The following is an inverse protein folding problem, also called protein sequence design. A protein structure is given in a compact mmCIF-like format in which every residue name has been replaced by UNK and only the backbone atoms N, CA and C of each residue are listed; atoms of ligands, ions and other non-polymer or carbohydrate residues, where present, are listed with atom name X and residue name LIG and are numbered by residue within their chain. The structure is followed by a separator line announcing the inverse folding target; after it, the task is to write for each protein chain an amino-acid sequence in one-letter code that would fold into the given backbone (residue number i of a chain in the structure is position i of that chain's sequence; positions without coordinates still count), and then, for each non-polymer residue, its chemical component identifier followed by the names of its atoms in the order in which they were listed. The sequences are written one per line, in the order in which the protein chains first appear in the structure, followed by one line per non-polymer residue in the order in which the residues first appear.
data_IF_468158023790
#
_entry.id   IF_468158023790
#
_cell.length_a   1.000
_cell.length_b   1.000
_cell.length_c   1.000
_cell.angle_alpha   90.00
_cell.angle_beta   90.00
_cell.angle_gamma   90.00
#
_symmetry.space_group_name_H-M   'P 1'
#
loop_
_entity.id
_entity.type
_entity.pdbx_description
1 polymer ?
#
# COMPACT_ATOMS: atom_id res chain seq x y z
N UNK A 1 7.80 -8.94 7.17
CA UNK A 1 8.32 -8.50 6.55
C UNK A 1 8.15 -7.09 7.28
N UNK A 2 8.57 -6.17 7.72
CA UNK A 2 8.57 -4.60 8.36
C UNK A 2 8.57 -4.08 7.36
N UNK A 3 7.78 -3.09 7.23
CA UNK A 3 7.99 -2.11 5.82
C UNK A 3 8.82 -0.86 6.58
N UNK A 4 10.17 -1.17 6.43
CA UNK A 4 10.73 -0.32 6.92
C UNK A 4 11.11 0.64 5.85
N UNK A 5 11.40 2.11 5.69
CA UNK A 5 11.90 2.78 4.60
C UNK A 5 12.75 3.09 5.35
N UNK A 6 13.90 2.78 5.91
CA UNK A 6 15.30 3.07 6.28
C UNK A 6 16.06 2.77 5.18
N UNK A 7 15.92 2.27 3.68
CA UNK A 7 16.70 1.83 3.12
C UNK A 7 16.47 3.72 1.84
N UNK A 8 15.41 4.02 2.31
CA UNK A 8 15.09 5.67 1.44
C UNK A 8 16.19 5.94 1.11
N UNK A 9 16.65 6.56 2.53
CA UNK A 9 17.95 7.70 2.54
C UNK A 9 19.35 7.61 1.97
N UNK A 10 19.21 6.18 1.74
CA UNK A 10 20.44 4.99 0.74
C UNK A 10 20.37 5.35 -0.55
N UNK A 11 19.09 5.24 -1.21
CA UNK A 11 18.63 5.07 -2.57
C UNK A 11 18.41 6.86 -2.98
N UNK A 12 17.99 7.40 -2.32
CA UNK A 12 17.69 9.27 -2.39
C UNK A 12 19.12 9.26 -3.27
N UNK A 13 18.59 10.10 -4.28
CA UNK A 13 19.55 11.04 -5.44
C UNK A 13 18.68 12.89 -5.23
N UNK A 14 17.96 12.85 -4.36
CA UNK A 14 17.65 13.65 -3.78
C UNK A 14 15.78 14.27 -4.76
N UNK A 15 15.40 12.84 -5.01
CA UNK A 15 13.81 12.70 -5.99
C UNK A 15 13.11 11.89 -5.16
N UNK A 16 13.23 11.18 -3.97
CA UNK A 16 12.45 9.90 -3.05
C UNK A 16 12.12 11.20 -1.87
N UNK A 17 10.18 11.01 -2.03
CA UNK A 17 9.50 11.36 -1.04
C UNK A 17 10.30 11.15 -0.15
N UNK A 18 10.24 11.13 1.38
CA UNK A 18 10.22 10.24 2.99
C UNK A 18 8.34 10.23 2.96
N UNK A 19 8.23 9.44 3.48
CA UNK A 19 6.80 9.54 3.61
C UNK A 19 6.82 9.70 5.34
N UNK A 20 5.75 10.42 5.90
CA UNK A 20 5.44 10.28 7.44
C UNK A 20 5.10 9.39 8.10
N UNK A 21 5.37 8.98 9.67
CA UNK A 21 5.67 8.05 10.28
C UNK A 21 4.23 7.36 10.28
N UNK A 22 2.73 8.32 9.93
CA UNK A 22 2.05 7.97 10.33
C UNK A 22 1.49 7.13 9.05
N UNK A 23 1.70 7.92 7.82
CA UNK A 23 1.13 6.69 6.80
C UNK A 23 1.82 5.44 6.53
N UNK A 24 3.33 5.64 7.06
CA UNK A 24 3.99 3.81 6.95
C UNK A 24 3.09 3.15 8.46
N UNK A 25 2.52 3.21 9.43
CA UNK A 25 1.69 2.60 10.82
C UNK A 25 0.73 2.22 9.62
N UNK A 26 -0.54 3.31 9.04
CA UNK A 26 -1.77 2.71 8.25
C UNK A 26 -1.01 1.85 7.08
N UNK A 27 -0.18 2.22 6.25
CA UNK A 27 0.54 0.60 5.23
C UNK A 27 0.79 -0.39 5.88
N UNK A 28 1.44 -0.69 7.25
CA UNK A 28 2.00 -1.46 7.80
C UNK A 28 0.37 -2.21 8.58
N UNK A 29 -0.18 -1.64 8.79
CA UNK A 29 -1.57 -2.32 9.31
C UNK A 29 -1.86 -3.24 8.25
N UNK A 30 -2.62 -1.92 6.96
CA UNK A 30 -2.88 -2.70 5.64
C UNK A 30 -2.64 -3.98 5.31
N UNK A 31 -1.33 -4.17 5.43
CA UNK A 31 -0.33 -5.28 4.64
C UNK A 31 -0.33 -6.41 5.68
N UNK A 32 -1.14 -5.93 7.17
CA UNK A 32 -1.63 -7.14 7.84
C UNK A 32 -2.66 -7.94 7.48
N UNK A 33 -3.80 -6.77 7.24
CA UNK A 33 -4.72 -7.60 6.76
C UNK A 33 -4.92 -7.98 5.19
N UNK A 34 -4.07 -7.98 4.30
CA UNK A 34 -3.59 -8.20 3.16
C UNK A 34 -3.49 -9.80 3.72
N UNK A 35 -2.13 -9.99 3.98
CA UNK A 35 -1.83 -11.23 4.18
C UNK A 35 -2.82 -12.06 5.29
N UNK A 36 -2.95 -11.32 6.28
CA UNK A 36 -4.00 -12.70 6.84
C UNK A 36 -5.59 -13.08 5.46
N UNK A 37 -5.56 -12.08 4.82
CA UNK A 37 -6.89 -12.26 3.78
C UNK A 37 -5.91 -13.39 2.89
N UNK A 38 -5.19 -13.18 2.37
CA UNK A 38 -4.30 -14.11 1.41
C UNK A 38 -3.56 -15.55 2.21
N UNK A 39 -3.80 -15.64 3.42
CA UNK A 39 -3.37 -16.84 4.38
C UNK A 39 -4.53 -17.35 4.28
N UNK A 40 -5.67 -17.23 4.00
CA UNK A 40 -7.02 -17.81 4.69
C UNK A 40 -7.30 -18.26 3.28
N UNK A 41 -7.13 -17.41 1.87
CA UNK A 41 -7.38 -18.07 0.34
C UNK A 41 -6.52 -18.76 0.26
N UNK A 42 -5.40 -19.42 0.74
CA UNK A 42 -3.99 -20.16 0.12
C UNK A 42 -3.15 -19.26 -0.91
N UNK A 43 -2.80 -18.15 -0.30
CA UNK A 43 -2.28 -17.41 -1.44
C UNK A 43 -2.53 -17.42 -2.79
N UNK A 44 -4.26 -17.44 -3.09
CA UNK A 44 -4.82 -16.89 -4.18
C UNK A 44 -5.51 -15.37 -3.67
N UNK A 45 -5.10 -14.83 -4.93
CA UNK A 45 -5.94 -13.04 -5.03
C UNK A 45 -7.80 -13.54 -4.64
N UNK A 46 -8.44 -13.11 -3.96
CA UNK A 46 -9.49 -12.85 -3.81
C UNK A 46 -10.75 -12.56 -4.86
N UNK A 47 -11.42 -12.71 -5.24
CA UNK A 47 -12.21 -12.68 -6.44
C UNK A 47 -13.41 -12.03 -5.91
N UNK A 48 -13.65 -11.51 -4.72
CA UNK A 48 -14.67 -11.05 -4.17
C UNK A 48 -14.89 -9.86 -4.64
N UNK A 49 -15.70 -8.82 -5.09
CA UNK A 49 -15.69 -7.46 -5.64
C UNK A 49 -15.76 -6.47 -4.59
N UNK A 50 -16.79 -7.03 -3.70
CA UNK A 50 -17.25 -5.98 -2.18
C UNK A 50 -15.43 -6.58 -1.04
N UNK A 51 -14.46 -6.89 -1.39
CA UNK A 51 -13.53 -7.10 -0.28
C UNK A 51 -12.76 -5.86 -0.09
N UNK A 52 -12.57 -5.31 -0.81
CA UNK A 52 -11.66 -4.04 -1.31
C UNK A 52 -12.19 -3.03 -0.59
N UNK A 53 -13.11 -2.65 -0.95
CA UNK A 53 -14.34 -1.52 -0.07
C UNK A 53 -14.59 -2.24 1.28
N UNK A 54 -14.65 -2.98 1.62
CA UNK A 54 -15.31 -3.85 2.74
C UNK A 54 -13.49 -3.30 3.92
N UNK A 55 -12.52 -3.94 2.99
CA UNK A 55 -11.02 -3.70 4.04
C UNK A 55 -10.90 -2.54 4.20
N UNK A 56 -11.03 -1.21 3.25
CA UNK A 56 -10.74 -0.08 3.14
C UNK A 56 -11.63 0.46 4.25
N UNK A 57 -13.15 0.25 5.08
CA UNK A 57 -13.58 0.47 5.76
C UNK A 57 -12.77 -0.39 7.12
N UNK A 58 -12.91 -1.18 7.07
CA UNK A 58 -12.67 -1.71 8.23
C UNK A 58 -11.26 -1.43 8.97
N UNK A 59 -10.36 -1.41 8.38
CA UNK A 59 -9.24 -0.98 8.24
C UNK A 59 -8.93 0.98 8.61
N UNK A 60 -9.74 1.93 8.01
CA UNK A 60 -10.06 3.08 7.83
C UNK A 60 -10.59 3.41 9.55
N UNK A 61 -11.90 2.60 10.17
CA UNK A 61 -12.04 2.43 11.89
C UNK A 61 -11.75 2.43 12.63
N UNK A 62 -10.64 1.46 12.50
CA UNK A 62 -9.27 1.26 13.32
C UNK A 62 -8.40 2.38 14.41
N UNK A 63 -8.57 3.17 12.92
CA UNK A 63 -7.70 4.67 13.18
C UNK A 63 -8.57 5.88 13.07
N UNK A 64 -10.23 5.45 13.52
CA UNK A 64 -10.95 6.28 13.86
C UNK A 64 -10.27 7.27 15.11
N UNK A 65 -10.78 6.64 16.15
CA UNK A 65 -10.97 6.97 17.70
C UNK A 65 -9.03 7.65 17.37
N UNK A 66 -7.77 7.01 16.96
CA UNK A 66 -6.94 7.63 16.92
C UNK A 66 -6.05 8.38 16.11
N UNK A 67 -7.24 9.10 15.15
CA UNK A 67 -6.66 9.60 14.07
C UNK A 67 -6.27 11.08 14.49
N UNK A 68 -6.64 11.54 15.30
CA UNK A 68 -6.38 13.37 16.11
C UNK A 68 -4.46 12.63 16.56
N UNK A 69 -3.98 11.32 16.84
CA UNK A 69 -2.47 10.97 17.20
C UNK A 69 -2.21 10.82 15.99
N UNK A 70 -2.37 10.66 15.38
CA UNK A 70 -1.74 9.96 13.93
C UNK A 70 -0.85 11.32 12.65
N UNK A 71 -1.89 12.31 12.98
CA UNK A 71 -1.53 13.46 12.21
C UNK A 71 -1.59 15.13 13.37
N UNK A 72 -0.91 15.07 14.24
CA UNK A 72 -1.28 16.64 15.16
C UNK A 72 -1.30 17.29 14.55
N UNK A 73 -0.66 17.68 13.57
CA UNK A 73 -0.39 19.22 12.90
C UNK A 73 -1.69 19.37 12.09
N UNK A 74 -2.17 18.34 11.57
CA UNK A 74 -3.83 18.39 10.79
C UNK A 74 -5.06 18.83 12.03
N UNK A 75 -4.64 18.41 13.16
CA UNK A 75 -5.75 19.17 14.34
C UNK A 75 -5.96 20.73 14.20
N UNK A 76 -5.00 21.64 13.66
CA UNK A 76 -5.05 22.66 14.24
C UNK A 76 -5.90 23.08 12.83
N UNK A 77 -5.40 22.90 11.68
CA UNK A 77 -6.59 23.09 10.59
C UNK A 77 -7.72 22.70 10.46
N UNK A 78 -7.88 21.43 10.93
CA UNK A 78 -9.65 21.12 11.18
C UNK A 78 -10.50 21.95 12.17
N UNK A 79 -9.89 22.77 12.69
CA UNK A 79 -10.50 23.58 14.19
C UNK A 79 -11.50 24.53 13.06
N UNK A 80 -11.02 24.84 12.00
CA UNK A 80 -11.95 25.91 11.51
C UNK A 80 -12.89 25.79 10.03
N UNK A 81 -12.91 24.45 10.63
CA UNK A 81 -14.14 23.94 9.48
C UNK A 81 -14.99 23.20 10.60
N UNK A 82 -16.51 23.38 9.95
CA UNK A 82 -17.89 23.34 10.17
C UNK A 82 -17.66 21.82 11.22
N UNK A 83 -18.27 21.63 12.26
CA UNK A 83 -18.42 20.16 12.93
C UNK A 83 -19.34 19.31 12.64
N UNK A 84 -20.20 19.35 11.01
CA UNK A 84 -20.68 18.81 10.65
C UNK A 84 -20.41 17.32 9.14
N UNK A 85 -19.08 17.98 9.22
CA UNK A 85 -18.84 17.63 7.69
C UNK A 85 -17.36 16.15 8.14
N UNK A 86 -17.51 14.72 7.65
CA UNK A 86 -16.65 14.32 8.16
C UNK A 86 -15.06 14.63 8.17
N UNK A 87 -14.59 14.30 9.38
CA UNK A 87 -13.06 14.58 10.02
C UNK A 87 -12.69 14.48 8.90
N UNK A 88 -11.80 15.54 8.54
CA UNK A 88 -11.00 15.52 7.32
C UNK A 88 -9.70 14.55 7.11
N UNK A 89 -9.48 13.97 8.38
CA UNK A 89 -8.29 13.26 9.09
C UNK A 89 -8.79 11.57 8.95
N UNK A 90 -9.89 11.85 8.51
CA UNK A 90 -10.77 10.26 8.74
C UNK A 90 -10.59 10.08 6.94
N UNK A 91 -10.67 11.26 5.69
CA UNK A 91 -11.16 11.16 5.00
C UNK A 91 -9.42 10.60 4.01
N UNK A 92 -8.40 11.52 4.95
CA UNK A 92 -7.23 11.39 4.12
C UNK A 92 -6.43 9.73 5.05
N UNK A 93 -6.90 9.34 6.15
CA UNK A 93 -6.54 8.06 6.13
C UNK A 93 -7.42 6.99 5.34
N UNK A 94 -8.99 7.21 4.89
CA UNK A 94 -9.42 6.52 3.74
C UNK A 94 -8.77 6.46 2.52
N UNK A 95 -8.15 7.72 2.08
CA UNK A 95 -7.15 7.52 0.79
C UNK A 95 -6.26 6.87 1.06
N UNK A 96 -5.23 7.10 1.59
CA UNK A 96 -3.94 6.39 1.98
C UNK A 96 -4.29 5.22 2.34
N UNK A 97 -5.23 4.45 2.88
CA UNK A 97 -5.95 2.78 2.68
C UNK A 97 -5.81 2.43 1.49
N UNK A 98 -6.82 3.09 0.74
CA UNK A 98 -7.66 2.78 -0.93
C UNK A 98 -6.18 2.95 -1.76
N UNK A 99 -5.92 3.87 -1.45
CA UNK A 99 -4.33 4.05 -2.43
C UNK A 99 -3.43 3.24 -2.44
N UNK A 100 -2.89 2.38 -1.22
CA UNK A 100 -1.90 1.13 -0.30
C UNK A 100 -2.50 -0.43 -1.04
N UNK A 101 -3.78 -0.23 -0.78
CA UNK A 101 -4.46 -1.39 -0.96
C UNK A 101 -4.23 -1.47 -2.76
N UNK A 102 -5.03 -1.02 -3.17
CA UNK A 102 -4.93 -0.80 -5.01
C UNK A 102 -3.14 -0.95 -5.50
N UNK A 103 -2.34 -0.59 -4.79
CA UNK A 103 -0.64 -0.44 -5.27
C UNK A 103 -0.09 -2.04 -5.06
N UNK A 104 -0.95 -2.49 -3.79
CA UNK A 104 -0.64 -3.44 -3.60
C UNK A 104 -1.14 -5.06 -4.33
N UNK A 105 -2.54 -5.15 -4.64
CA UNK A 105 -3.27 -5.88 -5.22
C UNK A 105 -2.56 -5.45 -6.44
N UNK A 106 -2.46 -4.48 -7.24
CA UNK A 106 -1.14 -4.77 -8.26
C UNK A 106 -0.25 -5.32 -8.60
N UNK A 107 1.04 -5.14 -7.28
CA UNK A 107 1.59 -5.70 -7.15
C UNK A 107 1.54 -7.42 -7.27
N UNK A 108 0.57 -7.77 -6.24
CA UNK A 108 0.23 -9.60 -6.22
C UNK A 108 -0.08 -10.00 -7.44
N UNK A 109 -1.33 -9.46 -8.40
CA UNK A 109 -1.23 -10.03 -9.51
C UNK A 109 -0.16 -9.99 -10.91
N UNK A 110 0.16 -8.68 -10.46
CA UNK A 110 1.42 -8.48 -11.40
C UNK A 110 2.45 -10.02 -11.23
N UNK A 111 3.02 -10.31 -9.54
CA UNK A 111 3.46 -11.24 -9.59
C UNK A 111 3.22 -13.11 -9.99
N UNK A 112 1.72 -12.65 -9.92
CA UNK A 112 0.83 -14.27 -10.35
C UNK A 112 1.37 -14.31 -11.47
N UNK A 113 0.91 -13.23 -12.66
CA UNK A 113 0.54 -13.18 -14.06
C UNK A 113 2.37 -13.58 -14.39
N UNK A 114 3.13 -13.02 -14.03
CA UNK A 114 5.08 -13.20 -13.76
C UNK A 114 5.16 -14.90 -14.08
N UNK A 115 4.91 -15.83 -13.00
CA UNK A 115 4.77 -16.46 -12.45
C UNK A 115 4.44 -17.63 -13.36
N UNK A 116 3.12 -17.09 -13.75
CA UNK A 116 2.19 -18.14 -14.89
C UNK A 116 2.95 -18.26 -16.12
N UNK A 117 3.26 -16.85 -16.58
CA UNK A 117 3.40 -16.47 -18.08
C UNK A 117 4.95 -17.23 -18.33
N UNK A 118 5.73 -17.55 -17.31
CA UNK A 118 7.41 -17.91 -17.13
C UNK A 118 8.51 -16.48 -17.91
N UNK A 119 9.53 -17.19 -18.24
CA UNK A 119 10.54 -16.16 -18.70
C UNK A 119 9.85 -16.05 -19.99
N UNK A 120 9.36 -14.50 -20.35
CA UNK A 120 9.23 -14.14 -22.46
C UNK A 120 10.14 -14.59 -23.03
N UNK A 121 9.76 -15.22 -23.64
CA UNK A 121 10.72 -15.73 -25.02
C UNK A 121 11.93 -14.37 -25.74
N UNK A 122 11.40 -13.05 -25.62
CA UNK A 122 11.94 -11.93 -25.31
C UNK A 122 13.02 -11.88 -24.48
N UNK A 123 12.81 -11.95 -23.22
CA UNK A 123 13.60 -12.17 -22.22
C UNK A 123 14.73 -13.27 -22.39
N UNK A 124 14.44 -13.80 -22.51
CA UNK A 124 15.32 -15.23 -22.29
C UNK A 124 16.39 -14.88 -23.67
N UNK A 125 16.13 -14.11 -25.31
CA UNK A 125 16.41 -14.15 -26.13
C UNK A 125 17.81 -12.62 -26.25
N UNK A 126 17.21 -11.95 -25.59
CA UNK A 126 17.81 -10.70 -24.89
C UNK A 126 19.18 -10.90 -24.07
N UNK A 127 18.71 -11.80 -23.25
CA UNK A 127 20.40 -12.24 -22.25
C UNK A 127 20.90 -12.84 -23.22
N UNK A 128 20.52 -14.03 -23.99
CA UNK A 128 21.65 -14.27 -24.86
C UNK A 128 22.38 -14.05 -26.07
N UNK A 129 21.88 -12.68 -26.23
CA UNK A 129 22.14 -11.86 -26.96
C UNK A 129 23.37 -11.28 -26.44
N UNK A 130 23.00 -10.85 -24.87
CA UNK A 130 24.16 -9.84 -24.49
C UNK A 130 25.14 -11.23 -23.98
N UNK A 131 24.94 -11.90 -24.40
CA UNK A 131 26.19 -13.35 -23.38
C UNK A 131 26.55 -14.37 -24.41
N UNK A 132 26.10 -14.09 -25.91
CA UNK A 132 26.57 -14.52 -26.52
C UNK A 132 27.97 -13.99 -27.41
N UNK A 133 28.70 -12.97 -27.15
CA UNK A 133 29.89 -11.64 -27.31
C UNK A 133 30.89 -11.84 -26.07
N UNK A 134 30.90 -12.67 -25.05
CA UNK A 134 31.69 -12.83 -24.02
C UNK A 134 32.42 -14.45 -24.05
#
# INVERSE_FOLDING_TARGET
MKLSYRFTPKKNTGGLLIPSEAVVKICQVAETYIRKVMALTGNRIPSEDNLFPSLTIIISQKFYATSDQLFPTLVDHCLSFPSNEEKHTFILIKQIVNAYLRIRIFSLAKKYTDRIQGPSVRQALNKLILFNHQ
#
